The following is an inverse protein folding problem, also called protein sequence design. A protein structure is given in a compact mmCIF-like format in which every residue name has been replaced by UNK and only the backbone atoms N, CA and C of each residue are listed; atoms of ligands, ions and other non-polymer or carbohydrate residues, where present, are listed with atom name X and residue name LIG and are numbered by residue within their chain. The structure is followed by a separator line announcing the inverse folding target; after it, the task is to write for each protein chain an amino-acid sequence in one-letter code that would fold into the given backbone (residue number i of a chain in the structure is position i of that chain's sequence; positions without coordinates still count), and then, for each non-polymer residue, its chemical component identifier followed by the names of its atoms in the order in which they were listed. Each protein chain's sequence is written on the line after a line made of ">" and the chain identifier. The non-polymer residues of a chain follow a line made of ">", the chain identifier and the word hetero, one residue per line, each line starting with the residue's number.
data_IF_701416965600
#
_entry.id   IF_701416965600
#
_cell.length_a   1.000
_cell.length_b   1.000
_cell.length_c   1.000
_cell.angle_alpha   90.00
_cell.angle_beta   90.00
_cell.angle_gamma   90.00
#
_symmetry.space_group_name_H-M   'P 1'
#
loop_
_entity.id
_entity.type
_entity.pdbx_description
1 polymer ?
#
# COMPACT_ATOMS: atom_id res chain seq x y z
N UNK A 1 10.63 11.22 19.55
CA UNK A 1 10.73 10.32 18.66
C UNK A 1 10.94 10.88 17.17
N UNK A 2 12.01 10.61 16.37
CA UNK A 2 12.55 10.87 15.39
C UNK A 2 11.65 10.79 14.17
N UNK A 3 10.84 11.22 13.58
CA UNK A 3 10.20 11.36 12.08
C UNK A 3 11.11 10.32 11.11
N UNK A 4 10.99 9.35 11.00
CA UNK A 4 11.58 8.35 9.75
C UNK A 4 10.97 9.50 8.67
N UNK A 5 11.51 10.02 7.74
CA UNK A 5 10.87 10.81 6.65
C UNK A 5 10.90 8.97 5.23
N UNK A 6 9.79 9.05 5.74
CA UNK A 6 9.41 7.88 4.74
C UNK A 6 9.69 8.27 2.33
N UNK A 7 10.15 9.72 2.64
CA UNK A 7 9.99 10.03 1.10
C UNK A 7 11.44 9.51 0.23
N UNK A 8 12.00 9.13 1.17
CA UNK A 8 13.25 8.33 0.71
C UNK A 8 12.99 6.76 0.04
N UNK A 9 13.93 6.37 -0.83
CA UNK A 9 13.31 5.16 -1.36
C UNK A 9 14.39 4.11 -0.28
N UNK A 10 13.39 3.14 -0.42
CA UNK A 10 13.95 2.31 0.66
C UNK A 10 14.17 0.69 0.60
N UNK A 11 14.84 0.63 -0.87
CA UNK A 11 15.37 -0.31 -1.39
C UNK A 11 16.17 -1.60 -0.41
N UNK A 12 16.41 -0.64 0.64
CA UNK A 12 17.63 -1.25 1.83
C UNK A 12 16.97 -1.93 2.88
N UNK A 13 15.61 -2.09 3.05
CA UNK A 13 14.41 -2.49 3.40
C UNK A 13 14.61 -4.47 3.26
N UNK A 14 14.57 -5.03 4.07
CA UNK A 14 14.51 -6.58 3.47
C UNK A 14 12.66 -6.45 2.93
N UNK A 15 12.87 -7.13 2.04
CA UNK A 15 11.59 -7.54 0.64
C UNK A 15 10.44 -7.57 1.52
N UNK A 16 10.22 -8.61 2.69
CA UNK A 16 8.68 -8.95 3.37
C UNK A 16 8.75 -7.68 3.88
N UNK A 17 9.61 -7.16 4.67
CA UNK A 17 9.09 -5.52 5.60
C UNK A 17 8.64 -4.80 4.50
N UNK A 18 9.19 -4.36 3.56
CA UNK A 18 8.81 -3.51 2.25
C UNK A 18 7.22 -3.87 1.80
N UNK A 19 6.80 -4.92 1.94
CA UNK A 19 5.83 -5.94 1.48
C UNK A 19 4.47 -5.29 2.85
N UNK A 20 5.08 -5.62 3.72
CA UNK A 20 4.67 -5.21 5.03
C UNK A 20 3.97 -3.55 5.29
N UNK A 21 5.03 -3.44 4.81
CA UNK A 21 4.70 -1.50 5.11
C UNK A 21 3.82 -1.35 4.72
N UNK A 22 3.79 -1.70 2.98
CA UNK A 22 2.59 -1.37 2.36
C UNK A 22 1.01 -1.72 2.46
N UNK A 23 1.36 -3.29 3.41
CA UNK A 23 -0.03 -3.90 4.17
C UNK A 23 -0.30 -2.59 5.25
N UNK A 24 0.48 -2.25 5.57
CA UNK A 24 -0.07 -1.04 7.01
C UNK A 24 -0.33 -0.05 6.14
N UNK A 25 0.17 0.37 5.70
CA UNK A 25 -0.41 1.84 4.94
C UNK A 25 -1.57 1.96 3.98
N UNK A 26 -1.95 0.50 3.29
CA UNK A 26 -3.41 0.11 2.42
C UNK A 26 -4.55 -0.09 4.01
N UNK A 27 -3.88 -0.29 5.03
CA UNK A 27 -4.96 -0.97 6.49
C UNK A 27 -5.32 0.33 6.77
N UNK A 28 -4.06 1.82 7.22
CA UNK A 28 -4.67 2.83 7.38
C UNK A 28 -5.49 4.06 6.39
N UNK A 29 -5.14 3.64 5.01
CA UNK A 29 -5.84 4.10 4.00
C UNK A 29 -7.02 3.99 4.39
N UNK A 30 -7.70 2.73 4.07
CA UNK A 30 -8.62 1.85 4.27
C UNK A 30 -9.63 2.79 5.38
N UNK A 31 -9.28 2.83 6.74
CA UNK A 31 -10.05 3.17 7.90
C UNK A 31 -9.96 4.58 7.83
N UNK A 32 -9.28 5.39 7.45
CA UNK A 32 -9.12 7.04 7.44
C UNK A 32 -10.10 7.03 6.46
N UNK A 33 -9.99 6.57 5.09
CA UNK A 33 -11.27 6.84 4.20
C UNK A 33 -12.74 6.33 4.61
N UNK A 34 -12.66 5.46 5.50
CA UNK A 34 -13.84 5.05 6.07
C UNK A 34 -14.55 6.30 7.18
N UNK A 35 -13.40 6.49 8.11
CA UNK A 35 -14.29 7.31 9.02
C UNK A 35 -13.98 8.78 8.42
N UNK A 36 -13.67 9.10 7.20
CA UNK A 36 -13.67 10.89 7.33
C UNK A 36 -12.71 10.99 6.71
N UNK A 37 -12.35 11.19 4.98
CA UNK A 37 -12.05 11.15 4.19
C UNK A 37 -11.28 12.79 4.23
N UNK A 38 -11.98 13.70 4.16
CA UNK A 38 -11.67 14.91 4.21
C UNK A 38 -10.93 15.53 5.42
N UNK A 39 -11.44 14.76 7.06
CA UNK A 39 -10.49 15.18 7.68
C UNK A 39 -8.58 15.05 7.92
N UNK A 40 -8.53 14.05 7.19
CA UNK A 40 -7.62 13.17 6.80
C UNK A 40 -6.71 13.38 5.30
N UNK A 41 -7.06 13.99 4.41
CA UNK A 41 -6.72 14.09 2.97
C UNK A 41 -5.42 14.27 3.16
N UNK A 42 -4.58 14.69 3.93
CA UNK A 42 -3.09 15.39 4.13
C UNK A 42 -2.51 13.72 4.09
N UNK A 43 -2.75 13.23 5.17
CA UNK A 43 -2.32 12.03 5.56
C UNK A 43 -2.46 10.99 4.58
N UNK A 44 -4.05 11.25 3.75
CA UNK A 44 -3.98 10.17 2.94
C UNK A 44 -2.86 10.15 1.47
N UNK A 45 -2.83 11.16 1.07
CA UNK A 45 -2.04 11.71 0.08
C UNK A 45 -0.60 11.28 0.80
N UNK A 46 0.04 11.46 1.52
CA UNK A 46 0.93 10.94 2.09
C UNK A 46 1.38 9.63 1.67
N UNK A 47 0.32 8.89 2.59
CA UNK A 47 0.30 7.32 2.39
C UNK A 47 0.54 6.62 0.97
N UNK A 48 -0.66 7.53 0.90
CA UNK A 48 -0.55 6.77 -0.65
C UNK A 48 0.74 6.97 -1.90
N UNK A 49 1.38 7.92 -1.21
CA UNK A 49 2.70 8.35 -2.08
C UNK A 49 3.40 7.58 -1.45
N UNK A 50 3.64 7.16 -0.02
CA UNK A 50 4.79 6.01 0.40
C UNK A 50 4.30 4.76 -0.48
N UNK A 51 3.28 4.33 -0.24
CA UNK A 51 2.82 2.91 -1.15
C UNK A 51 3.37 2.91 -2.72
N UNK A 52 2.84 3.95 -3.12
CA UNK A 52 3.82 4.38 -4.53
C UNK A 52 5.20 4.11 -4.77
N UNK A 53 6.21 4.28 -3.37
CA UNK A 53 7.88 4.83 -3.40
C UNK A 53 7.87 2.68 -3.27
N UNK A 54 7.14 2.45 -2.21
CA UNK A 54 7.57 0.87 -1.71
C UNK A 54 7.41 -0.14 -3.13
N UNK A 55 6.41 0.57 -3.70
CA UNK A 55 5.82 -0.62 -5.18
C UNK A 55 6.80 -0.35 -6.37
N UNK A 56 7.55 0.69 -6.48
CA UNK A 56 8.51 0.94 -7.51
C UNK A 56 9.99 0.55 -6.85
N UNK A 57 10.23 0.34 -5.65
CA UNK A 57 10.89 -0.39 -4.62
C UNK A 57 11.59 -1.47 -4.90
N UNK A 58 10.15 -2.60 -5.07
CA UNK A 58 10.18 -3.67 -5.27
C UNK A 58 10.41 -4.00 -6.55
N UNK A 59 9.96 -3.30 -7.77
CA UNK A 59 10.33 -3.71 -8.91
C UNK A 59 11.77 -3.92 -9.51
N UNK A 60 13.08 -3.93 -8.36
CA UNK A 60 14.10 -3.17 -8.26
C UNK A 60 14.72 -4.49 -7.06
N UNK A 61 13.84 -5.28 -6.89
CA UNK A 61 14.45 -6.58 -6.09
C UNK A 61 13.75 -7.93 -6.97
N UNK A 62 14.62 -8.93 -6.28
CA UNK A 62 14.40 -10.30 -6.70
C UNK A 62 13.31 -10.76 -6.18
N UNK A 63 12.27 -11.08 -6.55
CA UNK A 63 10.66 -11.56 -6.02
C UNK A 63 10.95 -12.91 -6.63
N UNK A 64 9.94 -13.80 -5.52
CA UNK A 64 9.67 -14.73 -5.40
C UNK A 64 9.08 -15.51 -6.38
N UNK A 65 9.18 -16.20 -6.96
CA UNK A 65 8.24 -17.50 -7.65
C UNK A 65 6.75 -17.01 -7.22
N UNK A 66 6.24 -17.65 -6.14
CA UNK A 66 5.02 -17.54 -5.42
C UNK A 66 4.43 -16.68 -4.96
N UNK A 67 4.95 -15.19 -4.84
CA UNK A 67 4.86 -13.96 -4.41
C UNK A 67 4.67 -13.34 -5.83
N UNK A 68 5.03 -13.34 -6.83
CA UNK A 68 5.02 -12.75 -8.04
C UNK A 68 3.63 -12.23 -8.79
N UNK A 69 2.76 -13.34 -8.61
CA UNK A 69 1.30 -13.44 -9.17
C UNK A 69 0.68 -12.20 -8.17
N UNK A 70 0.95 -12.09 -6.92
CA UNK A 70 0.33 -10.92 -5.96
C UNK A 70 0.66 -10.27 -6.36
N UNK A 71 2.16 -9.55 -6.78
CA UNK A 71 2.43 -8.52 -6.76
C UNK A 71 2.02 -7.73 -8.17
N UNK A 72 1.97 -8.53 -9.02
CA UNK A 72 1.23 -8.04 -10.71
C UNK A 72 -0.09 -7.95 -10.62
N UNK A 73 -0.79 -8.44 -9.06
CA UNK A 73 -2.51 -8.00 -9.53
C UNK A 73 -2.13 -6.95 -8.54
N UNK A 74 -1.64 -6.21 -7.47
CA UNK A 74 -1.68 -5.33 -6.99
C UNK A 74 -1.08 -4.23 -7.65
N UNK A 75 -0.14 -3.79 -8.86
CA UNK A 75 0.38 -3.51 -9.17
C UNK A 75 -0.85 -2.71 -10.28
N UNK A 76 -1.41 -4.01 -10.87
CA UNK A 76 -2.85 -3.64 -11.90
C UNK A 76 -3.54 -3.01 -10.92
N UNK A 77 -3.97 -3.49 -9.36
CA UNK A 77 -5.31 -2.49 -8.87
C UNK A 77 -4.79 -1.14 -7.87
N UNK A 78 -3.79 -1.15 -7.74
CA UNK A 78 -3.23 -0.03 -6.55
C UNK A 78 -3.16 1.15 -7.85
N UNK A 79 -2.85 1.39 -9.01
CA UNK A 79 -3.43 2.47 -9.66
C UNK A 79 -4.46 3.25 -9.77
N UNK A 80 -5.53 2.03 -10.33
CA UNK A 80 -7.38 2.03 -10.61
C UNK A 80 -7.44 2.48 -8.65
N UNK A 81 -7.30 1.79 -7.52
CA UNK A 81 -7.52 2.46 -6.18
C UNK A 81 -7.47 4.24 -6.09
N UNK A 82 -5.71 4.61 -6.51
CA UNK A 82 -5.51 5.91 -6.63
C UNK A 82 -6.21 6.91 -7.17
N UNK A 83 -6.46 6.18 -8.32
CA UNK A 83 -7.46 7.11 -9.45
C UNK A 83 -8.95 7.07 -8.67
N UNK A 84 -9.75 6.29 -8.17
CA UNK A 84 -10.80 6.17 -7.86
C UNK A 84 -10.97 6.50 -6.14
N UNK A 85 -10.27 6.96 -5.76
CA UNK A 85 -10.23 7.40 -4.47
C UNK A 85 -11.49 8.43 -3.99
N UNK A 86 -11.21 9.51 -5.31
CA UNK A 86 -12.33 10.62 -5.08
C UNK A 86 -13.53 10.24 -5.63
N UNK A 87 -13.56 9.38 -6.86
CA UNK A 87 -15.32 9.27 -7.70
C UNK A 87 -15.84 7.72 -7.02
N UNK A 88 -15.51 7.21 -5.77
CA UNK A 88 -15.98 6.10 -5.94
C UNK A 88 -16.73 6.13 -4.12
N UNK A 89 -17.31 5.25 -3.99
CA UNK A 89 -18.07 5.44 -2.32
C UNK A 89 -17.02 5.15 -1.81
N UNK A 90 -16.56 5.78 -0.52
CA UNK A 90 -15.87 5.53 0.08
C UNK A 90 -15.79 4.35 0.78
N UNK A 91 -16.76 3.66 1.38
CA UNK A 91 -16.96 2.68 2.01
C UNK A 91 -15.95 1.36 1.47
N UNK A 92 -17.05 1.47 0.38
CA UNK A 92 -16.49 0.24 -0.76
C UNK A 92 -14.71 0.53 -1.27
N UNK A 93 -14.32 1.33 -1.13
CA UNK A 93 -12.78 1.74 -1.63
C UNK A 93 -12.12 1.38 -0.21
N UNK A 94 -12.78 1.82 0.71
CA UNK A 94 -11.94 1.36 1.97
C UNK A 94 -12.11 -0.25 2.25
N UNK A 95 -13.40 -1.03 2.24
CA UNK A 95 -12.90 -2.11 1.97
C UNK A 95 -12.07 -3.13 1.14
N UNK A 96 -11.78 -2.71 -0.29
CA UNK A 96 -10.94 -3.05 -1.11
C UNK A 96 -9.26 -2.86 -0.52
N UNK A 97 -8.72 -1.53 -0.04
CA UNK A 97 -7.77 -1.24 0.72
C UNK A 97 -7.35 -2.38 1.59
N UNK A 98 -8.13 -2.43 2.47
CA UNK A 98 -8.42 -3.76 3.57
C UNK A 98 -8.34 -4.67 2.92
N UNK A 99 -8.77 -5.34 1.95
CA UNK A 99 -8.78 -6.62 1.04
C UNK A 99 -7.43 -6.61 0.72
N UNK A 100 -6.71 -5.99 -0.13
CA UNK A 100 -5.21 -5.87 -0.22
C UNK A 100 -4.24 -5.67 0.61
N UNK A 101 -4.44 -4.84 1.79
CA UNK A 101 -3.90 -5.07 3.31
C UNK A 101 -3.79 -6.61 3.78
N UNK A 102 -4.81 -7.62 3.99
CA UNK A 102 -4.71 -8.56 4.57
C UNK A 102 -4.54 -9.66 3.57
N UNK A 103 -4.03 -9.64 2.24
CA UNK A 103 -3.86 -10.38 0.98
C UNK A 103 -2.27 -10.10 1.31
N UNK A 104 -1.48 -8.60 1.25
CA UNK A 104 0.12 -8.58 1.63
C UNK A 104 0.27 -9.27 3.23
N UNK A 105 -0.23 -9.06 4.05
CA UNK A 105 -0.17 -9.42 5.24
C UNK A 105 0.15 -10.92 4.80
N UNK A 106 -0.55 -11.89 4.71
CA UNK A 106 -0.50 -12.82 4.32
C UNK A 106 0.62 -13.67 3.34
N UNK A 107 0.77 -12.79 2.67
CA UNK A 107 1.23 -13.31 1.22
C UNK A 107 2.88 -12.76 1.35
N UNK A 108 3.86 -11.91 2.29
CA UNK A 108 4.44 -11.46 2.78
C UNK A 108 5.56 -12.90 3.04
N UNK A 109 5.29 -14.00 3.78
CA UNK A 109 5.88 -15.06 4.50
C UNK A 109 6.51 -15.52 3.30
N UNK A 110 6.39 -15.43 1.83
CA UNK A 110 6.26 -16.67 1.27
C UNK A 110 6.98 -15.16 0.04
N UNK A 111 7.25 -14.07 0.14
CA UNK A 111 7.81 -13.31 -0.79
C UNK A 111 9.73 -13.23 -1.11
#
# INVERSE_FOLDING_TARGET
>A
MKLVDHSLSQIDLPLKLQILNISVNLSRLSQWVYEGYDKRSELINKFMKQTENYLADLDRQKISRDFKPTLERLKTEFPYLKKTLNSQDKRFWAEKALTWANILTHRAKIA
#
